data_IF_493521147281
#
_entry.id   IF_493521147281
#
_cell.length_a   1.000
_cell.length_b   1.000
_cell.length_c   1.000
_cell.angle_alpha   90.00
_cell.angle_beta   90.00
_cell.angle_gamma   90.00
#
_symmetry.space_group_name_H-M   'P 1'
#
loop_
_entity.id
_entity.type
_entity.pdbx_description
1 polymer ?
#
# COMPACT_ATOMS: atom_id res chain seq x y z
N UNK A 1 32.52 -9.41 20.90
CA UNK A 1 33.18 -8.78 19.19
C UNK A 1 32.10 -10.38 18.26
N UNK A 2 31.02 -9.44 17.87
CA UNK A 2 30.49 -10.64 16.82
C UNK A 2 31.29 -10.62 15.28
N UNK A 3 31.68 -11.96 14.71
CA UNK A 3 32.70 -12.45 14.13
C UNK A 3 31.98 -11.78 12.55
N UNK A 4 32.21 -10.76 11.57
CA UNK A 4 31.89 -10.67 10.61
C UNK A 4 31.80 -11.33 9.16
N UNK A 5 32.09 -12.54 9.43
CA UNK A 5 31.93 -14.17 8.60
C UNK A 5 30.63 -14.01 7.55
N UNK A 6 29.60 -13.43 7.79
CA UNK A 6 27.87 -12.78 7.13
C UNK A 6 28.02 -12.20 5.99
N UNK A 7 29.03 -11.18 6.53
CA UNK A 7 28.70 -9.62 5.84
C UNK A 7 29.46 -10.07 4.30
N UNK A 8 30.59 -11.24 3.85
CA UNK A 8 30.78 -10.94 2.52
C UNK A 8 29.84 -11.84 1.88
N UNK A 9 28.93 -12.70 1.69
CA UNK A 9 28.58 -13.55 1.37
C UNK A 9 27.19 -12.47 1.14
N UNK A 10 26.93 -11.44 1.94
CA UNK A 10 25.59 -10.79 2.10
C UNK A 10 26.37 -9.61 1.02
N UNK A 11 27.31 -8.96 1.01
CA UNK A 11 27.48 -8.07 0.42
C UNK A 11 28.09 -8.53 -1.16
N UNK A 12 28.11 -9.68 -1.53
CA UNK A 12 28.27 -10.77 -3.24
C UNK A 12 26.83 -10.43 -3.56
N UNK A 13 25.80 -10.53 -2.35
CA UNK A 13 24.20 -10.86 -3.13
C UNK A 13 23.79 -9.76 -3.23
N UNK A 14 24.24 -8.39 -2.15
CA UNK A 14 23.88 -6.84 -2.59
C UNK A 14 24.55 -6.41 -3.48
N UNK A 15 25.40 -6.59 -3.96
CA UNK A 15 26.17 -5.92 -5.45
C UNK A 15 25.90 -6.76 -6.53
N UNK A 16 25.62 -8.15 -6.42
CA UNK A 16 24.62 -8.75 -7.20
C UNK A 16 23.21 -7.77 -7.63
N UNK A 17 22.37 -7.56 -6.75
CA UNK A 17 21.21 -7.21 -6.72
C UNK A 17 21.04 -5.48 -7.02
N UNK A 18 22.09 -4.36 -6.49
CA UNK A 18 22.77 -3.51 -7.34
C UNK A 18 22.79 -3.22 -8.74
N UNK A 19 23.52 -4.11 -9.30
CA UNK A 19 23.90 -4.47 -10.41
C UNK A 19 22.69 -4.36 -11.63
N UNK A 20 21.40 -4.72 -11.04
CA UNK A 20 20.62 -4.90 -11.57
C UNK A 20 19.73 -3.55 -11.24
N UNK A 21 20.51 -3.08 -10.65
CA UNK A 21 19.23 -1.70 -10.24
C UNK A 21 18.24 -2.07 -9.56
N UNK A 22 17.83 -3.48 -8.62
CA UNK A 22 16.80 -3.71 -7.71
C UNK A 22 16.73 -2.42 -6.63
N UNK A 23 15.58 -1.99 -5.97
CA UNK A 23 15.69 -1.54 -5.05
C UNK A 23 15.65 -2.38 -3.94
N UNK A 24 16.41 -2.24 -2.56
CA UNK A 24 17.15 -3.08 -1.96
C UNK A 24 17.43 -2.60 -0.53
N UNK A 25 17.33 -2.98 0.56
CA UNK A 25 17.40 -2.68 2.04
C UNK A 25 18.62 -3.87 2.49
N UNK A 26 19.46 -3.83 3.37
CA UNK A 26 20.03 -4.91 3.97
C UNK A 26 19.57 -5.18 5.63
N UNK A 27 19.22 -5.91 6.07
CA UNK A 27 19.54 -6.28 7.59
C UNK A 27 17.75 -5.77 7.86
N UNK A 28 16.94 -6.23 7.37
CA UNK A 28 15.01 -5.59 7.48
C UNK A 28 14.64 -6.23 9.06
N UNK A 29 14.11 -5.62 10.20
CA UNK A 29 12.99 -6.32 10.52
C UNK A 29 12.07 -6.49 10.32
N UNK A 30 11.23 -7.23 10.22
CA UNK A 30 9.63 -7.94 9.48
C UNK A 30 9.20 -8.55 10.78
N UNK A 31 8.16 -7.70 11.39
CA UNK A 31 7.50 -7.93 12.34
C UNK A 31 8.76 -8.74 13.52
N UNK A 32 8.95 -9.96 14.33
CA UNK A 32 9.74 -10.25 14.81
C UNK A 32 10.69 -11.04 14.19
N UNK A 33 10.85 -10.83 13.12
CA UNK A 33 11.96 -11.68 12.32
C UNK A 33 13.00 -10.72 11.83
N UNK A 34 14.01 -10.65 11.70
CA UNK A 34 15.35 -10.31 10.97
C UNK A 34 15.43 -10.82 9.32
N UNK A 35 15.31 -10.39 8.58
CA UNK A 35 15.78 -10.73 7.14
C UNK A 35 17.14 -10.37 6.28
N UNK A 36 17.57 -10.56 6.09
CA UNK A 36 19.11 -9.96 5.70
C UNK A 36 19.00 -9.00 4.48
N UNK A 37 18.41 -9.62 3.34
CA UNK A 37 18.03 -8.27 2.10
C UNK A 37 16.65 -8.46 1.96
N UNK A 38 15.65 -6.79 1.92
CA UNK A 38 14.35 -6.89 1.21
C UNK A 38 14.69 -6.19 0.05
N UNK A 39 14.18 -6.77 -0.81
CA UNK A 39 13.97 -6.23 -2.16
C UNK A 39 12.41 -6.29 -2.69
N UNK A 40 12.53 -4.89 -3.30
CA UNK A 40 11.00 -4.00 -3.29
C UNK A 40 10.07 -4.36 -1.99
N UNK A 41 9.12 -4.66 -2.27
CA UNK A 41 8.20 -4.23 -0.66
C UNK A 41 8.05 -5.72 -0.34
N UNK A 42 7.98 -6.79 -0.72
CA UNK A 42 7.69 -7.62 -0.33
C UNK A 42 8.54 -8.88 -0.73
N UNK A 43 9.97 -8.86 -1.51
CA UNK A 43 10.48 -10.28 -1.60
C UNK A 43 12.16 -10.21 -0.21
N UNK A 44 11.90 -10.80 0.02
CA UNK A 44 12.67 -11.30 1.55
C UNK A 44 13.86 -12.67 0.78
N UNK A 45 15.18 -11.96 1.08
CA UNK A 45 16.25 -12.92 0.84
C UNK A 45 16.90 -13.19 1.83
N UNK A 46 17.06 -14.48 2.42
CA UNK A 46 17.96 -14.57 2.90
C UNK A 46 19.38 -15.11 2.76
N UNK A 47 20.21 -15.25 2.97
CA UNK A 47 22.13 -15.16 2.73
C UNK A 47 22.62 -16.55 3.19
N UNK A 48 22.92 -17.71 2.91
CA UNK A 48 23.62 -18.68 3.85
C UNK A 48 22.74 -18.82 5.30
N UNK A 49 21.65 -18.97 5.35
CA UNK A 49 20.35 -19.12 6.25
C UNK A 49 20.00 -20.88 6.60
N UNK A 50 21.11 -21.27 5.66
CA UNK A 50 21.09 -22.82 5.82
C UNK A 50 21.61 -23.53 7.17
N UNK A 51 20.78 -23.62 8.33
CA UNK A 51 20.86 -24.37 9.35
C UNK A 51 20.69 -25.65 9.16
N UNK A 52 21.66 -26.22 8.31
CA UNK A 52 21.36 -27.96 8.53
C UNK A 52 21.80 -28.26 10.10
N UNK A 53 20.72 -29.09 10.35
CA UNK A 53 21.06 -30.36 11.12
C UNK A 53 21.07 -30.34 12.70
N UNK A 54 20.23 -29.05 13.65
CA UNK A 54 19.28 -29.41 14.87
C UNK A 54 18.04 -29.53 15.12
N UNK A 55 17.60 -30.81 15.23
CA UNK A 55 16.09 -30.78 15.25
C UNK A 55 16.03 -30.54 16.07
N UNK A 56 15.64 -29.27 16.48
CA UNK A 56 15.33 -28.13 17.25
C UNK A 56 14.79 -27.00 16.57
N UNK A 57 15.61 -26.24 15.35
CA UNK A 57 15.63 -25.21 14.70
C UNK A 57 15.15 -25.38 13.54
N UNK A 58 14.63 -26.58 12.95
CA UNK A 58 13.85 -26.52 11.44
C UNK A 58 12.68 -26.14 12.12
N UNK A 59 11.81 -26.81 12.78
CA UNK A 59 10.73 -26.32 13.47
C UNK A 59 10.25 -24.40 13.39
N UNK A 60 11.14 -23.64 13.86
CA UNK A 60 11.34 -22.49 13.84
C UNK A 60 11.42 -21.73 12.36
N UNK A 61 12.11 -22.19 11.80
CA UNK A 61 12.41 -22.01 10.39
C UNK A 61 11.44 -22.08 9.53
N UNK A 62 10.91 -23.08 9.47
CA UNK A 62 8.87 -23.55 8.69
C UNK A 62 8.18 -22.42 9.30
N UNK A 63 8.44 -22.43 10.19
CA UNK A 63 7.49 -21.25 11.34
C UNK A 63 8.00 -19.83 10.54
N UNK A 64 8.94 -19.51 10.29
CA UNK A 64 9.66 -18.00 9.81
C UNK A 64 8.61 -17.87 8.48
N UNK A 65 9.43 -18.80 7.57
CA UNK A 65 8.71 -19.05 5.97
C UNK A 65 7.45 -18.60 6.03
N UNK A 66 6.69 -19.68 5.97
CA UNK A 66 5.17 -19.78 6.71
C UNK A 66 4.85 -18.82 7.05
N UNK A 67 4.96 -17.72 8.03
CA UNK A 67 4.46 -16.04 8.82
C UNK A 67 4.72 -15.58 7.87
N UNK A 68 6.21 -15.38 7.13
CA UNK A 68 6.41 -14.10 6.33
C UNK A 68 5.17 -14.65 4.61
N UNK A 69 5.20 -15.63 4.28
CA UNK A 69 4.53 -15.82 3.30
C UNK A 69 3.21 -15.55 3.42
N UNK A 70 2.68 -15.88 5.04
CA UNK A 70 1.20 -15.25 4.92
C UNK A 70 0.94 -13.71 5.00
N UNK A 71 2.38 -13.09 5.13
CA UNK A 71 2.03 -12.00 5.08
C UNK A 71 2.60 -11.41 3.57
N UNK A 72 2.25 -12.08 2.71
CA UNK A 72 2.45 -11.83 1.48
C UNK A 72 3.96 -11.69 0.94
N UNK A 73 5.20 -12.26 1.91
CA UNK A 73 6.34 -12.03 1.31
C UNK A 73 6.75 -13.02 0.14
N UNK A 74 7.32 -13.28 -0.81
CA UNK A 74 8.47 -14.17 -1.44
C UNK A 74 9.59 -14.12 -0.59
N UNK A 75 9.54 -15.31 0.42
CA UNK A 75 10.97 -15.66 0.25
C UNK A 75 11.67 -16.25 -0.43
N UNK A 76 13.29 -16.08 -0.81
CA UNK A 76 14.23 -16.68 -1.36
C UNK A 76 15.66 -17.12 -0.73
N UNK A 77 16.11 -18.43 -0.55
CA UNK A 77 17.32 -18.31 0.04
C UNK A 77 18.50 -18.37 -0.84
N UNK A 78 19.31 -18.23 -0.37
CA UNK A 78 20.82 -19.14 -1.60
C UNK A 78 21.89 -19.20 -0.64
N UNK A 79 22.54 -20.51 -0.64
CA UNK A 79 23.77 -21.01 -0.06
C UNK A 79 24.82 -20.16 0.00
N UNK A 80 25.88 -20.64 1.18
CA UNK A 80 27.14 -19.68 0.97
C UNK A 80 28.59 -20.35 -0.74
N UNK A 81 27.69 -21.39 -0.70
CA UNK A 81 28.43 -21.85 -1.64
C UNK A 81 28.12 -21.67 -3.39
N UNK A 82 26.50 -21.52 -3.38
CA UNK A 82 25.56 -20.53 -4.54
C UNK A 82 26.16 -19.61 -4.38
N UNK A 83 26.45 -18.70 -3.05
CA UNK A 83 26.91 -17.16 -3.40
C UNK A 83 28.30 -17.20 -4.14
N UNK A 84 28.91 -18.14 -3.48
CA UNK A 84 30.85 -17.93 -4.09
C UNK A 84 30.73 -18.34 -5.52
N UNK A 85 30.06 -19.32 -6.26
CA UNK A 85 29.64 -19.57 -7.89
C UNK A 85 29.06 -18.51 -8.76
N UNK A 86 30.12 -17.56 -9.40
CA UNK A 86 29.06 -16.26 -10.03
C UNK A 86 28.49 -16.91 -11.36
N UNK A 87 28.39 -18.39 -11.37
CA UNK A 87 27.08 -18.90 -12.30
C UNK A 87 25.47 -18.44 -11.49
N UNK A 88 25.86 -19.65 -10.30
CA UNK A 88 24.77 -19.41 -9.53
C UNK A 88 24.01 -17.91 -8.69
N UNK A 89 25.17 -17.49 -8.73
CA UNK A 89 24.52 -16.24 -8.05
C UNK A 89 23.67 -15.08 -9.17
N UNK A 90 24.28 -15.30 -10.23
CA UNK A 90 23.75 -14.65 -11.16
C UNK A 90 22.35 -15.15 -11.77
N UNK A 91 22.24 -16.37 -11.52
CA UNK A 91 20.55 -17.12 -11.67
C UNK A 91 20.18 -16.57 -10.72
N UNK A 92 20.34 -16.79 -9.77
CA UNK A 92 19.55 -16.31 -8.45
C UNK A 92 18.87 -14.98 -8.03
N UNK A 93 20.07 -13.81 -8.94
CA UNK A 93 20.17 -12.55 -9.12
C UNK A 93 18.69 -12.32 -10.30
N UNK A 94 18.60 -13.29 -11.14
CA UNK A 94 18.18 -13.34 -12.48
C UNK A 94 16.33 -14.13 -11.57
N UNK A 95 16.49 -15.28 -10.60
CA UNK A 95 14.99 -15.11 -10.12
C UNK A 95 14.79 -13.79 -9.30
N UNK A 96 15.16 -13.22 -8.18
CA UNK A 96 15.34 -12.31 -7.71
C UNK A 96 14.33 -11.39 -8.45
N UNK A 97 15.27 -10.80 -9.56
CA UNK A 97 14.27 -9.97 -10.28
C UNK A 97 13.27 -10.13 -10.87
N UNK A 98 12.52 -11.09 -11.40
CA UNK A 98 11.68 -12.04 -11.77
C UNK A 98 10.62 -11.47 -10.98
N UNK A 99 11.06 -12.31 -9.87
CA UNK A 99 9.74 -11.54 -8.43
C UNK A 99 9.45 -10.66 -8.63
N UNK A 100 10.57 -9.51 -8.50
CA UNK A 100 10.41 -7.94 -8.65
C UNK A 100 9.33 -7.40 -9.62
N UNK A 101 9.87 -8.33 -10.45
CA UNK A 101 8.87 -7.97 -12.06
C UNK A 101 7.52 -8.03 -12.30
N UNK A 102 7.20 -9.11 -11.03
CA UNK A 102 6.31 -9.82 -11.06
C UNK A 102 5.49 -9.34 -9.83
N UNK A 103 6.33 -8.13 -8.68
CA UNK A 103 5.54 -7.59 -8.04
C UNK A 103 4.80 -6.34 -8.31
N UNK A 104 5.60 -5.86 -9.54
CA UNK A 104 5.73 -4.14 -10.00
C UNK A 104 4.00 -4.40 -10.69
N UNK A 105 4.41 -5.45 -11.79
CA UNK A 105 3.20 -5.81 -12.38
C UNK A 105 1.88 -6.10 -11.63
N UNK A 106 1.75 -6.89 -10.20
CA UNK A 106 0.54 -7.25 -9.70
C UNK A 106 0.25 -5.78 -9.19
N UNK A 107 1.14 -4.99 -8.28
CA UNK A 107 0.97 -3.09 -8.11
C UNK A 107 -0.12 -2.67 -9.08
N UNK A 108 0.55 -2.59 -9.88
CA UNK A 108 -0.14 -1.55 -11.34
C UNK A 108 -1.41 -2.09 -11.44
N UNK A 109 -1.25 -4.08 -11.39
CA UNK A 109 -2.93 -4.37 -11.49
C UNK A 109 -3.95 -4.21 -10.65
N UNK A 110 -3.21 -4.03 -9.42
CA UNK A 110 -3.82 -3.54 -8.20
C UNK A 110 -4.77 -1.84 -8.28
N UNK A 111 -3.43 -1.03 -8.87
CA UNK A 111 -4.18 0.57 -8.87
C UNK A 111 -4.60 0.25 -9.84
N UNK A 112 -4.89 0.03 -11.09
CA UNK A 112 -5.45 -0.20 -12.59
C UNK A 112 -6.52 -1.31 -12.00
N UNK A 113 -6.70 -1.25 -10.81
CA UNK A 113 -8.23 -2.79 -10.34
C UNK A 113 -8.83 -1.24 -10.07
N UNK A 114 -10.79 -1.34 -10.63
CA UNK A 114 -11.43 -0.13 -10.36
C UNK A 114 -11.36 -1.13 -8.45
N UNK A 115 -12.15 0.03 -7.87
CA UNK A 115 -12.31 0.26 -6.39
C UNK A 115 -13.30 -0.81 -5.87
N UNK A 116 -13.82 -1.59 -7.09
CA UNK A 116 -15.23 -2.55 -6.97
C UNK A 116 -14.62 -4.42 -6.81
N UNK A 117 -13.72 -4.43 -6.88
CA UNK A 117 -12.98 -6.16 -6.95
C UNK A 117 -13.38 -6.57 -6.09
N UNK A 118 -14.32 -7.07 -5.64
CA UNK A 118 -14.72 -8.10 -4.25
C UNK A 118 -15.97 -7.81 -4.41
N UNK A 119 -16.53 -6.60 -4.73
CA UNK A 119 -17.88 -5.94 -4.40
C UNK A 119 -19.07 -7.31 -5.24
N UNK A 120 -20.31 -7.96 -5.05
CA UNK A 120 -21.07 -8.02 -5.44
C UNK A 120 -21.28 -7.43 -6.91
N UNK A 121 -21.41 -7.53 -8.17
CA UNK A 121 -22.07 -6.29 -9.02
C UNK A 121 -23.44 -6.08 -8.54
N UNK A 122 -24.08 -7.26 -8.47
CA UNK A 122 -25.61 -6.84 -8.01
C UNK A 122 -25.99 -5.61 -6.78
N UNK A 123 -25.17 -5.56 -5.56
CA UNK A 123 -25.07 -4.92 -4.78
C UNK A 123 -24.99 -3.39 -5.10
N UNK A 124 -23.70 -3.58 -5.96
CA UNK A 124 -23.23 -2.16 -6.75
C UNK A 124 -24.59 -1.54 -7.88
N UNK A 125 -25.75 -2.21 -8.39
CA UNK A 125 -26.04 -1.97 -9.06
C UNK A 125 -27.67 -1.87 -8.50
N UNK A 126 -27.82 -1.74 -6.88
CA UNK A 126 -28.98 -1.64 -6.10
C UNK A 126 -28.56 -0.98 -5.54
N UNK A 127 -27.12 -0.26 -5.10
CA UNK A 127 -26.45 1.09 -4.44
C UNK A 127 -26.90 2.00 -5.50
N UNK A 128 -26.35 1.87 -6.39
CA UNK A 128 -26.76 2.73 -7.59
C UNK A 128 -28.04 3.09 -8.13
N UNK A 129 -28.86 2.31 -8.14
CA UNK A 129 -30.57 2.56 -7.84
C UNK A 129 -30.89 3.34 -7.00
N UNK A 130 -30.53 3.26 -5.77
CA UNK A 130 -31.15 3.84 -4.65
C UNK A 130 -30.30 5.13 -4.89
N UNK A 131 -29.02 5.34 -4.99
CA UNK A 131 -28.70 6.94 -5.07
C UNK A 131 -29.74 7.35 -6.56
N UNK A 132 -29.93 6.78 -7.32
CA UNK A 132 -30.36 7.33 -8.42
C UNK A 132 -32.38 7.82 -7.94
N UNK A 133 -33.03 6.97 -7.47
CA UNK A 133 -33.94 7.43 -6.80
C UNK A 133 -33.97 8.68 -5.82
N UNK A 134 -32.28 8.37 -5.31
CA UNK A 134 -32.79 9.84 -3.47
C UNK A 134 -32.76 11.18 -4.60
N UNK A 135 -31.40 10.93 -5.05
CA UNK A 135 -31.20 11.94 -6.58
C UNK A 135 -32.84 12.90 -6.71
N UNK A 136 -33.28 12.03 -7.57
CA UNK A 136 -34.78 12.20 -7.90
C UNK A 136 -35.78 12.38 -7.08
N UNK A 137 -35.75 12.34 -5.87
CA UNK A 137 -36.33 12.78 -4.52
C UNK A 137 -36.36 14.24 -4.26
N UNK A 138 -34.60 13.99 -4.07
CA UNK A 138 -33.98 15.70 -3.45
C UNK A 138 -33.93 16.47 -4.93
N UNK A 139 -35.03 16.24 -6.17
CA UNK A 139 -34.96 16.91 -7.11
C UNK A 139 -35.77 17.20 -7.08
N UNK A 140 -36.70 16.32 -6.52
CA UNK A 140 -38.64 16.69 -6.63
C UNK A 140 -38.97 17.44 -5.27
N UNK A 141 -37.79 17.39 -4.05
CA UNK A 141 -38.21 18.40 -3.04
C UNK A 141 -38.03 19.43 -3.54
N UNK A 142 -36.88 20.26 -4.52
CA UNK A 142 -36.43 21.20 -4.68
C UNK A 142 -37.26 22.10 -5.77
N UNK A 143 -38.29 21.52 -6.31
CA UNK A 143 -39.41 21.88 -7.26
C UNK A 143 -40.59 22.00 -6.77
N UNK A 144 -41.00 21.91 -5.27
CA UNK A 144 -42.27 22.00 -4.73
C UNK A 144 -42.40 23.69 -4.54
N UNK A 145 -43.23 24.37 -5.11
CA UNK A 145 -43.83 25.91 -5.03
C UNK A 145 -43.29 26.31 -3.84
N UNK A 146 -42.54 27.14 -3.01
CA UNK A 146 -42.73 27.94 -1.75
C UNK A 146 -43.33 29.17 -2.07
N UNK A 147 -44.32 28.54 -1.18
CA UNK A 147 -45.46 29.95 -0.78
C UNK A 147 -44.71 30.95 -0.41
N UNK A 148 -44.94 31.94 -1.06
CA UNK A 148 -44.29 33.28 -0.78
C UNK A 148 -44.05 33.60 0.23
N UNK A 149 -43.57 33.20 2.05
CA UNK A 149 -42.82 34.16 2.89
C UNK A 149 -42.45 35.77 2.29
N UNK A 150 -42.60 37.08 3.00
CA UNK A 150 -42.36 38.06 2.93
C UNK A 150 -40.98 38.17 3.68
N UNK A 151 -40.50 38.88 2.15
CA UNK A 151 -38.82 38.73 2.31
C UNK A 151 -38.31 39.24 3.94
N UNK A 152 -38.29 38.74 5.47
CA UNK A 152 -37.87 39.48 6.27
C UNK A 152 -36.11 40.36 5.78
N UNK A 153 -36.20 41.31 6.00
CA UNK A 153 -34.40 42.18 5.70
C UNK A 153 -33.38 41.38 7.00
N UNK A 154 -32.64 41.48 6.24
CA UNK A 154 -31.35 41.29 6.86
C UNK A 154 -30.95 42.68 7.96
N UNK A 155 -30.37 41.70 9.16
CA UNK A 155 -30.15 43.21 10.66
C UNK A 155 -29.08 44.16 9.36
N UNK A 156 -28.45 43.83 8.92
CA UNK A 156 -27.63 44.60 8.00
C UNK A 156 -28.38 46.18 7.13
N UNK A 157 -28.98 45.05 6.47
CA UNK A 157 -30.02 46.19 5.71
C UNK A 157 -31.35 46.90 6.61
N UNK A 158 -31.60 46.86 7.64
CA UNK A 158 -32.22 47.28 8.89
C UNK A 158 -31.49 48.39 9.44
N UNK A 159 -30.28 47.90 9.23
CA UNK A 159 -29.32 48.81 10.29
C UNK A 159 -29.18 50.26 9.13
N UNK A 160 -28.90 49.78 7.78
CA UNK A 160 -28.86 50.89 6.65
C UNK A 160 -29.84 51.77 6.54
N UNK A 161 -31.13 51.07 6.42
CA UNK A 161 -32.98 51.85 6.61
C UNK A 161 -32.82 52.61 7.79
N UNK A 162 -32.43 52.34 8.82
CA UNK A 162 -32.27 53.11 10.08
C UNK A 162 -31.40 54.12 10.23
N UNK A 163 -30.51 54.53 9.56
CA UNK A 163 -29.72 55.53 9.48
C UNK A 163 -30.15 56.43 8.34
N UNK A 164 -30.47 55.94 6.74
CA UNK A 164 -31.51 56.81 6.43
C UNK A 164 -32.42 57.59 6.33
N UNK A 165 -33.05 56.88 7.23
CA UNK A 165 -34.47 57.69 8.06
C UNK A 165 -33.95 58.25 8.91
N UNK A 166 -32.87 58.65 9.74
CA UNK A 166 -32.21 59.31 10.70
C UNK A 166 -31.48 60.61 9.47
N UNK A 167 -31.25 60.26 9.02
CA UNK A 167 -30.22 61.21 8.06
C UNK A 167 -31.77 62.22 7.10
N UNK A 168 -33.03 61.47 6.97
CA UNK A 168 -34.18 62.09 5.88
C UNK A 168 -34.76 62.90 7.43
N UNK A 169 -34.90 62.50 8.61
CA UNK A 169 -35.40 63.36 9.78
C UNK A 169 -34.69 65.12 10.10
N UNK A 170 -33.11 64.96 9.71
CA UNK A 170 -32.17 65.90 10.05
C UNK A 170 -32.36 67.11 9.03
N UNK A 171 -33.31 67.17 8.25
CA UNK A 171 -33.43 68.28 7.03
C UNK A 171 -34.95 68.78 7.04
#
# INVERSE_FOLDING_TARGET
MKANYGTLNEQRVLDELKRRKLPCQHQVQIGQFEVDILVGRKIAVEVDGYYHALKGKVSLDASKDKHLESLGYVMLRIDGTAVKNRRLLREFGARVQRCYEEELTRERSDQDAPLTKGVPIEELQQLKAELETEEEKRKHEQKKPQTKRPKELSDEELFLQAIDDLTRKTK
#
